data_IF_935228092788
#
_entry.id   IF_935228092788
#
_cell.length_a   1.000
_cell.length_b   1.000
_cell.length_c   1.000
_cell.angle_alpha   90.00
_cell.angle_beta   90.00
_cell.angle_gamma   90.00
#
_symmetry.space_group_name_H-M   'P 1'
#
loop_
_entity.id
_entity.type
_entity.pdbx_description
1 polymer ?
#
# COMPACT_ATOMS: atom_id res chain seq x y z
N UNK A 1 23.45 1.21 -38.59
CA UNK A 1 23.43 3.21 -38.10
C UNK A 1 23.63 3.26 -37.02
N UNK A 2 24.60 4.24 -37.03
CA UNK A 2 24.62 4.36 -35.21
C UNK A 2 23.15 5.38 -34.77
N UNK A 3 23.09 4.77 -33.73
CA UNK A 3 21.81 5.89 -32.90
C UNK A 3 22.25 7.15 -32.42
N UNK A 4 23.42 7.28 -32.77
CA UNK A 4 23.71 8.60 -32.70
C UNK A 4 23.84 10.17 -32.99
N UNK A 5 22.46 9.96 -33.79
CA UNK A 5 22.42 11.42 -34.79
C UNK A 5 20.70 11.50 -35.09
N UNK A 6 20.48 11.20 -34.26
CA UNK A 6 18.81 12.05 -33.87
C UNK A 6 18.99 13.24 -33.20
N UNK A 7 18.15 14.39 -34.04
CA UNK A 7 18.36 15.94 -32.97
C UNK A 7 17.55 15.14 -31.92
N UNK A 8 18.09 16.41 -30.47
CA UNK A 8 17.33 16.33 -29.37
C UNK A 8 15.58 16.42 -29.74
N UNK A 9 15.14 17.24 -30.62
CA UNK A 9 13.82 17.05 -31.00
C UNK A 9 12.68 16.19 -30.98
N UNK A 10 13.71 15.19 -32.14
CA UNK A 10 13.07 14.05 -32.56
C UNK A 10 13.34 12.56 -30.67
N UNK A 11 14.46 13.02 -30.12
CA UNK A 11 13.95 12.56 -28.83
C UNK A 11 13.08 13.02 -27.82
N UNK A 12 12.59 14.24 -27.96
CA UNK A 12 11.81 14.63 -26.97
C UNK A 12 10.48 14.39 -27.81
N UNK A 13 9.69 14.30 -29.15
CA UNK A 13 8.84 13.55 -29.64
C UNK A 13 8.72 12.20 -29.09
N UNK A 14 10.16 11.34 -28.88
CA UNK A 14 10.14 9.93 -28.40
C UNK A 14 9.23 10.23 -27.06
N UNK A 15 9.83 11.02 -25.99
CA UNK A 15 9.89 11.08 -24.85
C UNK A 15 8.14 11.37 -24.50
N UNK A 16 7.79 12.39 -24.95
CA UNK A 16 6.32 12.48 -25.20
C UNK A 16 4.96 11.91 -25.61
N UNK A 17 5.70 11.03 -26.80
CA UNK A 17 4.71 10.00 -26.67
C UNK A 17 4.60 8.82 -25.97
N UNK A 18 5.27 8.74 -25.04
CA UNK A 18 5.30 7.77 -23.50
C UNK A 18 4.12 7.99 -22.82
N UNK A 19 3.17 7.34 -23.19
CA UNK A 19 1.76 8.18 -21.76
C UNK A 19 2.36 7.89 -20.00
N UNK A 20 2.12 8.93 -19.49
CA UNK A 20 2.81 9.81 -18.42
C UNK A 20 2.28 8.11 -17.43
N UNK A 21 1.41 7.16 -17.41
CA UNK A 21 1.22 6.63 -16.32
C UNK A 21 1.94 5.00 -17.20
N UNK A 22 2.97 5.34 -18.11
CA UNK A 22 4.02 4.14 -18.27
C UNK A 22 5.27 4.39 -17.84
N UNK A 23 5.43 4.69 -16.45
CA UNK A 23 6.43 4.50 -15.25
C UNK A 23 7.52 3.70 -15.94
N UNK A 24 7.37 2.41 -16.38
CA UNK A 24 8.23 1.83 -16.37
C UNK A 24 9.20 2.00 -17.83
N UNK A 25 8.59 2.82 -18.84
CA UNK A 25 8.95 2.88 -19.96
C UNK A 25 9.80 4.28 -19.96
N UNK A 26 9.34 5.58 -19.19
CA UNK A 26 9.61 6.78 -18.55
C UNK A 26 11.16 6.43 -17.56
N UNK A 27 10.80 5.59 -16.95
CA UNK A 27 12.42 5.35 -15.88
C UNK A 27 13.46 4.47 -17.03
N UNK A 28 13.06 4.12 -18.29
CA UNK A 28 14.22 2.97 -19.08
C UNK A 28 14.40 3.67 -19.85
N UNK A 29 13.97 4.55 -19.79
CA UNK A 29 14.06 5.98 -21.01
C UNK A 29 15.09 6.97 -20.49
N UNK A 30 14.83 7.34 -19.34
CA UNK A 30 15.91 8.29 -18.64
C UNK A 30 17.06 7.45 -17.92
N UNK A 31 17.10 6.47 -18.04
CA UNK A 31 18.20 5.67 -17.81
C UNK A 31 19.19 5.12 -18.52
N UNK A 32 18.39 4.99 -20.13
CA UNK A 32 19.33 4.31 -21.16
C UNK A 32 20.81 5.25 -21.77
N UNK A 33 20.40 6.70 -21.64
CA UNK A 33 21.55 7.58 -21.39
C UNK A 33 21.13 8.65 -20.84
N UNK A 34 22.84 9.83 -20.25
CA UNK A 34 22.37 10.87 -20.05
C UNK A 34 22.23 12.26 -21.06
N UNK A 35 22.10 12.37 -21.59
CA UNK A 35 21.40 13.28 -22.97
C UNK A 35 19.64 12.86 -22.78
N UNK A 36 19.03 11.45 -22.17
CA UNK A 36 17.71 11.00 -22.45
C UNK A 36 17.34 11.73 -20.82
N UNK A 37 18.31 11.50 -19.73
CA UNK A 37 17.86 12.31 -18.75
C UNK A 37 17.80 13.34 -18.67
N UNK A 38 18.69 14.33 -19.84
CA UNK A 38 18.12 15.75 -19.36
C UNK A 38 16.81 15.95 -20.03
N UNK A 39 16.34 15.04 -20.90
CA UNK A 39 14.65 15.43 -21.25
C UNK A 39 13.81 15.67 -20.09
N UNK A 40 14.49 15.03 -19.05
CA UNK A 40 13.37 15.15 -18.00
C UNK A 40 13.96 16.18 -17.40
N UNK A 41 15.55 16.11 -16.64
CA UNK A 41 15.85 17.12 -15.99
C UNK A 41 15.63 18.69 -16.67
N UNK A 42 15.76 18.83 -17.69
CA UNK A 42 15.12 20.63 -17.71
C UNK A 42 13.36 20.85 -17.91
N UNK A 43 12.60 19.87 -17.42
CA UNK A 43 11.62 20.58 -17.84
C UNK A 43 11.03 21.48 -16.68
N UNK A 44 10.33 22.21 -16.89
CA UNK A 44 10.34 23.70 -15.94
C UNK A 44 10.13 22.42 -14.33
N UNK A 45 9.38 21.81 -13.91
CA UNK A 45 9.18 21.25 -12.73
C UNK A 45 9.61 19.98 -12.50
N UNK A 46 10.94 18.95 -12.81
CA UNK A 46 11.21 18.19 -13.08
C UNK A 46 10.50 16.96 -11.86
N UNK A 47 10.36 17.30 -10.94
CA UNK A 47 10.30 16.65 -9.78
C UNK A 47 8.03 16.35 -9.77
N UNK A 48 7.49 17.64 -10.07
CA UNK A 48 6.37 17.21 -10.04
C UNK A 48 5.81 16.43 -11.59
N UNK A 49 6.77 16.17 -12.58
CA UNK A 49 6.55 15.43 -13.85
C UNK A 49 6.42 14.07 -13.01
N UNK A 50 7.77 13.62 -12.11
CA UNK A 50 8.07 12.48 -11.46
C UNK A 50 6.61 12.01 -10.66
N UNK A 51 6.21 13.04 -9.39
CA UNK A 51 5.17 12.92 -8.76
C UNK A 51 3.91 13.00 -9.93
N UNK A 52 3.11 13.08 -10.96
CA UNK A 52 2.80 12.63 -11.98
C UNK A 52 2.47 11.39 -12.30
N UNK A 53 3.80 10.86 -12.88
CA UNK A 53 4.30 9.44 -13.56
C UNK A 53 3.68 8.47 -12.31
N UNK A 54 3.85 8.95 -11.17
CA UNK A 54 4.17 8.02 -9.75
C UNK A 54 2.46 7.94 -9.72
N UNK A 55 1.85 8.82 -9.64
CA UNK A 55 0.20 9.30 -9.04
C UNK A 55 -0.46 8.52 -10.12
N UNK A 56 -0.58 8.63 -11.23
CA UNK A 56 -0.81 7.58 -12.26
C UNK A 56 -0.80 5.96 -12.20
N UNK A 57 0.65 6.14 -11.27
CA UNK A 57 0.78 4.36 -11.49
C UNK A 57 0.19 3.62 -10.11
N UNK A 58 -0.43 4.71 -9.11
CA UNK A 58 -0.73 4.84 -7.67
C UNK A 58 0.57 4.09 -6.66
N UNK A 59 1.66 5.09 -7.06
CA UNK A 59 2.79 5.19 -6.22
C UNK A 59 2.78 5.99 -5.66
N UNK A 60 3.23 5.94 -4.35
CA UNK A 60 3.01 6.92 -2.84
C UNK A 60 4.53 7.43 -2.33
N UNK A 61 4.10 7.98 -1.65
CA UNK A 61 5.75 8.41 -1.02
C UNK A 61 5.27 7.76 0.61
N UNK A 62 6.30 7.31 1.15
CA UNK A 62 6.62 6.90 2.67
C UNK A 62 6.54 8.45 3.84
N UNK A 63 5.75 8.40 4.61
CA UNK A 63 5.39 9.01 5.62
C UNK A 63 6.59 9.97 6.23
N UNK A 64 8.14 8.98 6.36
CA UNK A 64 9.31 9.61 6.83
C UNK A 64 10.03 10.00 5.60
N UNK A 65 9.55 10.58 4.16
CA UNK A 65 10.51 10.44 3.05
C UNK A 65 9.89 12.37 2.97
N UNK A 66 10.85 13.24 3.41
CA UNK A 66 10.62 14.26 3.55
C UNK A 66 11.48 14.86 2.04
N UNK A 67 10.37 15.70 1.09
CA UNK A 67 10.38 16.16 -0.33
C UNK A 67 12.31 16.66 -0.44
N UNK A 68 12.82 17.12 0.77
CA UNK A 68 14.52 17.94 0.56
C UNK A 68 15.22 16.79 0.65
N UNK A 69 14.91 15.33 0.60
CA UNK A 69 15.71 14.04 1.38
C UNK A 69 15.71 13.35 -0.20
N UNK A 70 14.11 12.99 -0.39
CA UNK A 70 13.90 11.69 -1.73
C UNK A 70 13.07 12.39 -2.93
N UNK A 71 13.41 12.62 -3.47
CA UNK A 71 12.06 13.29 -5.04
C UNK A 71 11.58 12.28 -5.37
N UNK A 72 10.53 12.46 -6.06
CA UNK A 72 10.01 11.61 -7.04
C UNK A 72 10.40 10.52 -8.06
N UNK A 73 11.45 11.43 -8.64
CA UNK A 73 12.50 10.87 -9.11
C UNK A 73 13.50 9.40 -9.01
N UNK A 74 13.42 9.47 -7.62
CA UNK A 74 14.42 8.40 -6.72
C UNK A 74 13.61 7.72 -6.68
N UNK A 75 11.84 7.83 -6.14
CA UNK A 75 11.15 6.77 -6.20
C UNK A 75 10.94 5.92 -7.00
N UNK A 76 10.81 6.75 -7.94
CA UNK A 76 9.55 5.98 -9.62
C UNK A 76 11.11 4.99 -9.76
N UNK A 77 12.51 6.23 -9.88
CA UNK A 77 13.52 4.82 -10.66
C UNK A 77 14.30 3.64 -9.29
N UNK A 78 13.85 3.87 -7.75
CA UNK A 78 14.08 2.86 -7.11
C UNK A 78 12.92 1.52 -7.71
N UNK A 79 11.51 2.27 -7.53
CA UNK A 79 10.35 1.23 -7.82
C UNK A 79 11.35 0.16 -9.43
N UNK A 80 11.35 0.94 -10.08
CA UNK A 80 11.28 0.10 -11.53
C UNK A 80 12.90 -0.77 -11.85
N UNK A 81 13.59 -0.38 -11.23
CA UNK A 81 14.83 -0.48 -10.79
C UNK A 81 15.11 -2.22 -10.10
N UNK A 82 14.55 -2.00 -8.88
CA UNK A 82 14.07 -3.11 -7.85
C UNK A 82 13.14 -3.75 -8.43
N UNK A 83 11.39 -4.08 -8.91
CA UNK A 83 10.61 -4.49 -9.15
C UNK A 83 10.61 -4.55 -10.10
N UNK A 84 10.46 -2.82 -11.18
CA UNK A 84 9.66 -3.27 -12.53
C UNK A 84 9.59 -4.50 -13.28
N UNK A 85 10.93 -4.84 -13.09
CA UNK A 85 10.60 -6.16 -14.02
C UNK A 85 10.37 -7.49 -13.83
N UNK A 86 10.01 -7.23 -12.13
CA UNK A 86 10.00 -8.65 -11.71
C UNK A 86 8.54 -9.28 -12.69
N UNK A 87 8.64 -10.53 -12.86
CA UNK A 87 7.93 -11.44 -13.64
C UNK A 87 6.56 -11.67 -13.12
N UNK A 88 6.61 -11.82 -11.01
CA UNK A 88 5.42 -12.12 -10.51
C UNK A 88 5.88 -13.34 -10.36
N UNK A 89 5.95 -13.88 -9.21
CA UNK A 89 6.34 -15.11 -8.27
C UNK A 89 4.86 -15.38 -8.44
N UNK A 90 4.49 -16.52 -8.05
CA UNK A 90 3.22 -17.25 -7.80
C UNK A 90 2.72 -16.71 -6.03
N UNK A 91 3.27 -16.05 -5.63
CA UNK A 91 3.32 -15.77 -4.37
C UNK A 91 2.90 -14.13 -4.23
N UNK A 92 3.05 -12.78 -5.28
CA UNK A 92 2.73 -12.06 -4.96
C UNK A 92 2.47 -11.26 -6.52
N UNK A 93 1.26 -10.51 -7.12
CA UNK A 93 1.53 -10.13 -8.36
C UNK A 93 2.52 -8.52 -8.05
N UNK A 94 3.67 -8.89 -8.74
CA UNK A 94 4.86 -7.56 -8.90
C UNK A 94 4.89 -7.18 -10.65
N UNK A 95 5.84 -5.92 -10.33
CA UNK A 95 6.45 -5.32 -11.74
C UNK A 95 5.58 -4.54 -12.05
N UNK A 96 5.20 -4.56 -13.60
CA UNK A 96 4.85 -4.34 -15.27
C UNK A 96 2.84 -5.24 -14.58
N UNK A 97 2.89 -6.18 -13.89
CA UNK A 97 1.36 -6.89 -14.10
C UNK A 97 0.79 -6.14 -12.45
N UNK A 98 1.39 -5.43 -11.78
CA UNK A 98 0.90 -4.45 -10.51
C UNK A 98 1.27 -2.96 -10.69
N UNK A 99 1.52 -2.66 -11.90
CA UNK A 99 1.53 -1.14 -12.27
C UNK A 99 0.48 -0.95 -12.76
N UNK A 100 0.37 -1.72 -14.10
CA UNK A 100 -0.88 -2.00 -15.27
C UNK A 100 -2.33 -2.00 -14.56
N UNK A 101 -2.41 -3.01 -13.20
CA UNK A 101 -3.21 -2.80 -12.57
C UNK A 101 -3.78 -1.81 -11.88
N UNK A 102 -2.82 -0.84 -11.20
CA UNK A 102 -2.90 0.58 -9.96
C UNK A 102 -3.26 1.55 -11.03
N UNK A 103 -3.03 1.30 -12.65
CA UNK A 103 -2.92 2.29 -13.77
C UNK A 103 -4.69 2.12 -14.39
N UNK A 104 -5.05 0.99 -14.19
CA UNK A 104 -6.80 0.19 -15.03
C UNK A 104 -7.63 1.00 -13.27
N UNK A 105 -7.10 0.56 -12.28
CA UNK A 105 -8.05 0.82 -11.06
C UNK A 105 -7.77 2.56 -11.14
N UNK A 106 -7.08 3.33 -11.13
CA UNK A 106 -7.22 5.05 -11.52
C UNK A 106 -7.87 5.15 -11.96
N UNK A 107 -7.95 4.64 -13.54
CA UNK A 107 -8.80 5.18 -14.77
C UNK A 107 -9.99 5.12 -14.29
N UNK A 108 -10.41 3.84 -13.88
CA UNK A 108 -11.97 2.96 -13.29
C UNK A 108 -12.21 4.20 -12.30
N UNK A 109 -11.70 4.31 -11.52
CA UNK A 109 -12.42 5.26 -10.26
C UNK A 109 -12.24 6.94 -10.39
N UNK A 110 -11.28 7.48 -11.74
CA UNK A 110 -11.51 8.57 -11.85
C UNK A 110 -12.98 8.75 -12.59
N UNK A 111 -13.26 7.97 -13.86
CA UNK A 111 -14.41 7.86 -14.36
C UNK A 111 -15.45 7.40 -13.72
N UNK A 112 -15.57 6.40 -12.43
CA UNK A 112 -16.31 6.52 -11.39
C UNK A 112 -16.98 7.73 -10.61
N UNK A 113 -15.95 8.26 -10.13
CA UNK A 113 -15.75 9.55 -9.71
C UNK A 113 -16.47 10.83 -10.29
N UNK A 114 -15.88 11.21 -11.39
CA UNK A 114 -16.61 11.81 -12.56
C UNK A 114 -18.25 11.91 -12.47
N UNK A 115 -18.64 10.49 -12.65
CA UNK A 115 -20.32 10.10 -12.60
C UNK A 115 -20.98 10.45 -11.31
N UNK A 116 -20.30 10.18 -10.48
CA UNK A 116 -20.87 10.08 -9.02
C UNK A 116 -20.88 11.88 -9.01
N UNK A 117 -19.73 12.93 -9.35
CA UNK A 117 -19.71 13.95 -9.03
C UNK A 117 -21.10 14.77 -9.84
N UNK A 118 -21.49 14.16 -10.98
CA UNK A 118 -22.38 14.80 -11.94
C UNK A 118 -23.73 14.64 -11.29
N UNK A 119 -23.78 13.27 -10.60
CA UNK A 119 -25.00 12.98 -9.81
C UNK A 119 -25.39 13.13 -8.27
N UNK A 120 -24.10 13.45 -8.25
CA UNK A 120 -24.34 14.21 -6.83
C UNK A 120 -24.16 13.31 -5.74
N UNK A 121 -24.01 12.23 -6.09
CA UNK A 121 -23.54 10.94 -5.01
C UNK A 121 -22.11 11.21 -4.76
N UNK A 122 -21.56 10.48 -3.49
CA UNK A 122 -20.21 10.31 -2.91
C UNK A 122 -19.52 9.77 -4.00
N UNK A 123 -18.23 10.41 -3.74
CA UNK A 123 -16.76 9.12 -4.82
C UNK A 123 -17.02 8.04 -4.45
N UNK A 124 -16.81 7.12 -4.93
CA UNK A 124 -16.43 5.92 -4.40
C UNK A 124 -14.76 6.09 -4.61
N UNK A 125 -15.09 5.17 -3.36
CA UNK A 125 -13.74 4.32 -3.09
C UNK A 125 -13.27 2.58 -3.30
N UNK A 126 -12.24 2.64 -3.83
CA UNK A 126 -12.05 0.80 -3.51
C UNK A 126 -10.70 0.77 -3.00
N UNK A 127 -10.68 -0.45 -1.90
CA UNK A 127 -9.39 -0.80 -1.82
C UNK A 127 -8.43 -1.35 -2.45
N UNK A 128 -7.12 -1.30 -2.13
CA UNK A 128 -5.89 -2.00 -2.81
C UNK A 128 -6.51 -3.63 -2.36
N UNK A 129 -6.20 -4.27 -3.54
CA UNK A 129 -6.07 -6.01 -3.21
C UNK A 129 -4.80 -6.50 -2.11
N UNK A 130 -3.56 -5.60 -2.07
CA UNK A 130 -2.39 -5.59 -1.77
C UNK A 130 -2.55 -6.06 -0.18
N UNK A 131 -3.94 -5.06 0.49
CA UNK A 131 -4.24 -5.46 1.62
C UNK A 131 -4.91 -6.66 2.44
N UNK A 132 -5.31 -7.37 1.04
CA UNK A 132 -5.75 -8.45 1.41
C UNK A 132 -4.52 -10.10 1.40
N UNK A 133 -5.19 -10.88 2.57
CA UNK A 133 -4.16 -11.62 3.01
C UNK A 133 -3.90 -12.79 1.73
N UNK A 134 -5.02 -13.25 0.67
CA UNK A 134 -4.48 -13.95 -0.36
C UNK A 134 -3.40 -13.49 -1.71
N UNK A 135 -3.04 -12.19 -1.48
CA UNK A 135 -1.69 -11.51 -1.82
C UNK A 135 -0.56 -11.55 -1.45
N UNK A 136 0.11 -11.99 0.16
CA UNK A 136 0.58 -12.10 0.60
C UNK A 136 1.52 -13.53 0.97
N UNK A 137 0.17 -14.57 1.42
CA UNK A 137 0.46 -15.55 2.09
C UNK A 137 0.29 -15.89 3.62
N UNK A 138 1.11 -16.75 4.13
CA UNK A 138 1.34 -16.78 5.96
C UNK A 138 2.57 -15.45 5.81
N UNK A 139 2.34 -14.01 6.00
CA UNK A 139 2.78 -13.61 6.03
C UNK A 139 2.89 -13.12 8.09
N UNK A 140 3.74 -14.09 8.57
CA UNK A 140 4.16 -13.44 10.07
C UNK A 140 4.71 -12.33 10.10
N UNK A 141 4.82 -11.69 11.47
CA UNK A 141 4.60 -10.49 11.42
C UNK A 141 6.03 -9.41 11.11
N UNK A 142 6.73 -9.74 10.21
CA UNK A 142 7.82 -8.78 9.63
C UNK A 142 7.37 -8.17 8.08
N UNK A 143 6.64 -7.13 7.66
CA UNK A 143 6.61 -6.46 6.37
C UNK A 143 7.75 -5.80 6.56
N UNK A 144 8.14 -5.50 7.36
CA UNK A 144 9.55 -4.48 6.79
C UNK A 144 10.43 -4.79 6.14
N UNK A 145 10.62 -6.31 5.88
CA UNK A 145 12.59 -7.12 5.13
C UNK A 145 11.33 -7.43 4.15
N UNK A 146 10.53 -7.65 3.26
CA UNK A 146 10.46 -8.43 2.17
C UNK A 146 9.70 -7.83 1.42
N UNK A 147 8.81 -6.66 1.42
CA UNK A 147 8.01 -5.93 0.63
C UNK A 147 8.79 -5.46 -0.29
N UNK A 148 8.55 -5.76 -1.78
CA UNK A 148 8.87 -5.34 -2.74
C UNK A 148 8.09 -3.59 -2.57
N UNK A 149 9.51 -2.67 -3.01
CA UNK A 149 8.80 -1.44 -3.28
C UNK A 149 8.03 -0.83 -3.84
N UNK A 150 7.76 -1.31 -4.87
CA UNK A 150 6.42 -1.08 -5.84
C UNK A 150 5.38 -1.58 -4.91
N UNK A 151 5.33 -3.00 -4.31
CA UNK A 151 3.77 -3.27 -3.44
C UNK A 151 4.13 -2.21 -2.39
N UNK A 152 4.87 -2.28 -1.78
CA UNK A 152 5.04 -1.13 -0.52
C UNK A 152 4.47 0.16 -0.69
N UNK A 153 5.11 0.94 -1.92
CA UNK A 153 4.58 2.25 -1.89
C UNK A 153 3.06 1.93 -3.02
N UNK A 154 2.33 1.11 -3.55
CA UNK A 154 1.23 1.36 -3.88
C UNK A 154 -0.11 1.94 -2.88
N UNK A 155 -0.65 2.64 -3.75
CA UNK A 155 -1.74 3.50 -2.60
C UNK A 155 -2.69 1.86 -1.94
N UNK A 156 -2.96 2.22 -0.96
CA UNK A 156 -3.97 1.66 0.27
C UNK A 156 -5.32 2.07 -0.39
N UNK A 157 -5.98 2.64 -1.30
CA UNK A 157 -7.04 3.12 -1.97
C UNK A 157 -7.14 3.69 -3.31
N UNK A 158 -8.01 3.73 -3.90
CA UNK A 158 -7.97 4.23 -5.55
C UNK A 158 -9.55 4.72 -5.18
N UNK A 159 -9.65 6.49 -5.30
CA UNK A 159 -8.39 7.06 -5.80
C UNK A 159 -7.77 7.28 -4.30
N UNK A 160 -6.55 7.49 -4.10
CA UNK A 160 -5.05 7.34 -2.72
C UNK A 160 -6.10 8.73 -1.80
N UNK A 161 -6.12 8.10 -1.16
CA UNK A 161 -6.48 9.41 0.06
C UNK A 161 -5.51 9.38 1.31
N UNK A 162 -6.04 10.79 1.59
CA UNK A 162 -4.24 11.37 2.79
C UNK A 162 -5.11 10.92 4.64
N UNK A 163 -6.10 10.66 4.72
CA UNK A 163 -6.64 10.19 5.90
C UNK A 163 -7.21 9.26 5.85
N UNK A 164 -7.51 8.29 7.06
CA UNK A 164 -8.31 6.99 6.94
C UNK A 164 -8.06 6.83 8.50
N UNK A 165 -9.00 5.77 8.96
CA UNK A 165 -8.83 4.74 9.86
C UNK A 165 -8.81 3.58 9.83
N UNK A 166 -8.01 2.81 10.13
CA UNK A 166 -8.28 1.87 10.40
C UNK A 166 -8.66 0.49 11.43
N UNK A 167 -9.59 0.05 11.59
CA UNK A 167 -10.80 -0.53 12.51
C UNK A 167 -10.42 -1.98 12.23
N UNK A 168 -10.31 -2.60 13.35
CA UNK A 168 -10.61 -4.26 13.46
C UNK A 168 -11.48 -4.69 14.16
N UNK A 169 -11.88 -5.59 13.16
CA UNK A 169 -13.84 -6.46 13.38
C UNK A 169 -13.39 -7.19 14.81
N UNK A 170 -12.38 -7.04 15.41
CA UNK A 170 -12.75 -8.06 16.91
C UNK A 170 -13.13 -7.26 17.76
N UNK A 171 -14.20 -6.19 17.58
CA UNK A 171 -14.58 -5.18 19.11
C UNK A 171 -13.50 -4.19 19.05
N UNK A 172 -12.70 -4.07 18.69
CA UNK A 172 -11.29 -3.49 18.86
C UNK A 172 -11.27 -1.79 17.74
N UNK A 173 -11.09 -1.08 17.89
CA UNK A 173 -10.30 0.29 16.93
C UNK A 173 -9.01 0.02 17.59
N UNK A 174 -8.14 -0.36 16.58
CA UNK A 174 -6.68 0.13 16.54
C UNK A 174 -6.23 1.06 17.16
N UNK A 175 -5.28 1.21 17.96
CA UNK A 175 -4.97 2.09 18.95
C UNK A 175 -4.29 3.16 17.99
N UNK A 176 -3.93 2.99 17.03
CA UNK A 176 -2.82 3.68 15.82
C UNK A 176 -4.10 3.79 14.57
N UNK A 177 -5.35 3.81 14.63
CA UNK A 177 -6.27 3.50 13.60
C UNK A 177 -6.18 4.94 12.71
N UNK A 178 -5.65 5.82 13.44
CA UNK A 178 -6.13 7.08 12.22
C UNK A 178 -4.44 7.71 11.97
N UNK A 179 -4.35 7.11 10.45
CA UNK A 179 -3.08 7.32 9.31
C UNK A 179 -3.78 8.72 8.92
N UNK A 180 -2.94 9.60 8.85
CA UNK A 180 -3.09 10.82 8.56
C UNK A 180 -1.29 11.07 7.21
N UNK A 181 -1.42 10.97 6.54
CA UNK A 181 -0.17 12.35 5.59
C UNK A 181 -0.66 13.07 4.76
N UNK A 182 0.60 13.56 4.50
CA UNK A 182 0.38 14.77 3.31
C UNK A 182 0.77 14.22 1.82
N UNK A 183 0.59 13.10 1.78
CA UNK A 183 0.63 12.02 0.66
C UNK A 183 -0.81 10.95 0.96
N UNK A 184 -0.66 10.57 -0.52
CA UNK A 184 -1.64 9.49 -0.35
C UNK A 184 -1.13 7.92 0.18
N UNK A 185 -2.23 7.29 1.40
CA UNK A 185 -1.63 6.29 2.50
C UNK A 185 -1.48 5.31 0.95
N UNK A 186 -0.22 4.70 1.45
CA UNK A 186 0.15 3.40 0.48
C UNK A 186 0.19 2.27 1.76
N UNK A 187 0.02 0.99 1.06
CA UNK A 187 -0.13 -0.14 1.28
C UNK A 187 0.71 -0.22 2.44
N UNK A 188 2.31 0.75 2.49
CA UNK A 188 3.24 0.13 3.60
C UNK A 188 2.92 0.81 4.77
N UNK A 189 1.58 2.30 4.81
CA UNK A 189 1.09 2.82 6.29
C UNK A 189 0.10 1.67 6.95
N UNK A 190 -0.48 1.49 6.40
CA UNK A 190 -1.86 0.77 6.58
C UNK A 190 -1.03 -0.57 7.27
N UNK A 191 -0.44 -1.69 6.63
CA UNK A 191 0.31 -2.79 7.08
C UNK A 191 1.18 -2.61 8.65
N UNK A 192 1.69 -1.14 8.31
CA UNK A 192 2.92 -0.90 9.66
C UNK A 192 2.30 -0.35 10.69
N UNK A 193 0.75 0.66 10.34
CA UNK A 193 -0.11 0.26 11.83
C UNK A 193 -0.67 -0.78 12.42
N UNK A 194 -0.84 -1.61 11.35
CA UNK A 194 -1.52 -2.98 11.78
C UNK A 194 -0.69 -3.65 13.14
N UNK A 195 0.60 -3.78 12.15
CA UNK A 195 1.66 -4.21 12.78
C UNK A 195 1.99 -3.41 13.93
N UNK A 196 2.30 -2.59 13.96
CA UNK A 196 2.18 -1.48 15.32
C UNK A 196 1.32 -1.85 16.54
N UNK A 197 -0.13 -1.75 16.02
CA UNK A 197 -0.95 -2.53 17.04
C UNK A 197 -1.05 -3.95 17.83
N UNK A 198 -1.25 -4.55 16.43
CA UNK A 198 -0.45 -6.26 16.68
C UNK A 198 0.60 -6.17 17.75
N UNK A 199 1.52 -5.49 18.14
CA UNK A 199 2.56 -5.76 18.77
C UNK A 199 2.11 -4.75 20.22
N UNK A 200 1.21 -4.56 20.35
CA UNK A 200 0.88 -3.76 21.41
C UNK A 200 -0.10 -4.57 22.65
N UNK A 201 0.66 -4.24 24.07
CA UNK A 201 -0.03 -5.05 24.87
C UNK A 201 -1.70 -4.93 24.89
N UNK A 202 -2.15 -6.31 25.29
CA UNK A 202 -3.97 -6.16 25.39
C UNK A 202 -4.09 -5.84 27.04
N UNK A 203 -5.20 -5.55 26.76
CA UNK A 203 -6.12 -4.84 28.06
C UNK A 203 -6.81 -6.26 28.60
N UNK A 204 -7.26 -6.53 29.20
CA UNK A 204 -8.12 -7.47 30.05
C UNK A 204 -9.18 -7.73 29.74
N UNK A 205 -9.74 -6.23 29.34
CA UNK A 205 -10.97 -6.66 28.65
C UNK A 205 -10.86 -7.05 26.96
N UNK A 206 -9.96 -7.07 26.55
CA UNK A 206 -9.47 -7.47 24.76
C UNK A 206 -9.22 -8.70 24.89
N UNK A 207 -8.60 -9.37 25.98
CA UNK A 207 -8.65 -10.86 26.40
C UNK A 207 -9.44 -11.63 26.78
N UNK A 208 -10.68 -11.12 27.36
CA UNK A 208 -11.40 -11.71 28.29
C UNK A 208 -12.33 -11.58 26.76
N UNK A 209 -12.75 -10.78 26.06
CA UNK A 209 -12.92 -10.99 24.42
C UNK A 209 -12.67 -12.08 23.87
N UNK A 210 -11.71 -12.04 23.65
CA UNK A 210 -10.79 -13.10 22.93
C UNK A 210 -10.87 -14.18 23.63
N UNK A 211 -10.99 -14.91 24.98
CA UNK A 211 -11.01 -16.07 25.69
C UNK A 211 -12.56 -16.96 24.94
N UNK A 212 -13.34 -15.72 25.55
CA UNK A 212 -15.02 -15.83 24.93
C UNK A 212 -15.74 -16.55 23.45
N UNK A 213 -14.87 -15.26 22.67
CA UNK A 213 -15.27 -15.98 20.70
C UNK A 213 -14.38 -17.13 20.71
N UNK A 214 -13.25 -17.13 21.30
CA UNK A 214 -11.76 -18.57 20.95
C UNK A 214 -11.76 -19.64 22.03
N UNK A 215 -12.65 -19.58 23.02
CA UNK A 215 -13.02 -20.85 24.18
C UNK A 215 -12.33 -21.92 23.60
N UNK A 216 -12.51 -23.02 22.59
CA UNK A 216 -11.63 -23.84 22.33
C UNK A 216 -10.04 -23.86 22.01
N UNK A 217 -9.72 -22.72 21.75
CA UNK A 217 -8.34 -22.41 20.96
C UNK A 217 -7.55 -21.85 22.55
N UNK A 218 -8.49 -21.52 23.49
CA UNK A 218 -7.84 -20.67 24.65
C UNK A 218 -7.42 -22.37 25.18
N UNK A 219 -8.31 -23.47 25.68
CA UNK A 219 -8.49 -24.29 26.71
C UNK A 219 -7.34 -25.17 25.96
N UNK A 220 -7.61 -25.16 25.02
CA UNK A 220 -6.15 -26.19 24.14
C UNK A 220 -4.79 -25.78 24.66
N UNK A 221 -4.46 -24.23 24.46
CA UNK A 221 -3.32 -23.66 25.21
C UNK A 221 -3.23 -23.67 26.65
N UNK A 222 -4.39 -23.41 27.24
CA UNK A 222 -4.51 -23.89 28.69
C UNK A 222 -4.24 -25.51 29.15
N UNK A 223 -4.43 -25.96 28.42
CA UNK A 223 -4.16 -27.93 28.84
C UNK A 223 -3.18 -28.04 28.82
N UNK A 224 -2.03 -27.49 27.87
CA UNK A 224 -0.44 -27.57 28.07
C UNK A 224 0.53 -27.33 28.92
N UNK A 225 0.13 -25.51 29.25
CA UNK A 225 0.56 -25.08 30.17
C UNK A 225 0.38 -24.40 31.36
N UNK A 226 -0.78 -24.57 31.40
CA UNK A 226 -1.87 -23.81 32.82
C UNK A 226 -1.92 -22.34 32.48
N UNK A 227 -3.17 -21.87 33.62
CA UNK A 227 -3.21 -20.70 33.23
C UNK A 227 -2.43 -19.83 33.33
N UNK A 228 -1.35 -19.47 34.36
CA UNK A 228 -0.56 -18.30 34.47
C UNK A 228 0.38 -19.03 33.81
N UNK A 229 0.74 -19.76 32.47
CA UNK A 229 2.06 -20.04 31.46
C UNK A 229 1.02 -19.43 29.80
N UNK A 230 -0.49 -19.80 29.99
CA UNK A 230 -1.18 -19.13 28.85
C UNK A 230 -1.27 -17.50 29.11
N UNK A 231 -1.63 -17.03 30.60
CA UNK A 231 -1.58 -15.59 30.55
C UNK A 231 -0.34 -15.10 29.66
N UNK A 232 0.76 -15.29 31.12
CA UNK A 232 1.99 -14.82 30.61
C UNK A 232 2.53 -15.04 29.02
N UNK A 233 1.92 -15.97 28.17
CA UNK A 233 1.71 -15.80 26.70
C UNK A 233 0.93 -14.73 25.70
N UNK A 234 -0.35 -14.90 26.62
CA UNK A 234 -0.92 -13.94 25.36
C UNK A 234 -0.89 -12.32 26.08
N UNK A 235 0.20 -11.68 25.53
CA UNK A 235 0.65 -10.69 26.36
C UNK A 235 -0.09 -9.53 25.26
N UNK A 236 0.35 -9.67 23.98
CA UNK A 236 -0.20 -9.35 22.43
C UNK A 236 -1.28 -9.80 21.61
N UNK A 237 -1.63 -8.88 20.58
CA UNK A 237 -2.79 -9.24 19.92
C UNK A 237 -2.13 -10.37 19.29
N UNK A 238 -0.60 -10.17 18.45
CA UNK A 238 0.73 -10.90 18.18
C UNK A 238 0.00 -12.64 18.68
N UNK A 239 0.30 -12.74 19.72
CA UNK A 239 0.51 -13.58 21.03
C UNK A 239 -0.82 -14.43 21.04
N UNK A 240 -1.98 -13.61 20.24
CA UNK A 240 -3.54 -14.39 20.41
C UNK A 240 -3.39 -15.15 19.14
N UNK A 241 -3.02 -14.37 18.02
CA UNK A 241 -2.69 -14.91 16.60
C UNK A 241 -1.85 -15.92 16.59
N UNK A 242 -0.77 -16.12 17.06
CA UNK A 242 -0.06 -17.14 16.86
C UNK A 242 -0.24 -18.39 17.65
N UNK A 243 -1.58 -18.40 18.44
CA UNK A 243 -2.58 -19.56 19.54
C UNK A 243 -3.31 -19.72 18.74
N UNK A 244 -4.02 -18.89 18.06
CA UNK A 244 -5.49 -19.22 16.87
C UNK A 244 -5.02 -18.67 15.68
N UNK A 245 -4.51 -19.12 14.64
CA UNK A 245 -4.12 -19.07 13.55
C UNK A 245 -5.51 -18.33 12.86
N UNK A 246 -5.32 -17.09 12.41
CA UNK A 246 -6.44 -16.31 11.64
C UNK A 246 -6.13 -16.84 10.31
N UNK A 247 -7.32 -17.28 9.82
CA UNK A 247 -7.17 -17.73 8.30
C UNK A 247 -7.72 -17.00 7.09
N UNK A 248 -8.31 -15.95 7.83
CA UNK A 248 -7.75 -14.31 6.45
C UNK A 248 -7.71 -12.97 6.99
N UNK A 249 -7.72 -12.35 6.50
CA UNK A 249 -8.07 -10.86 6.68
C UNK A 249 -8.34 -9.90 5.28
N UNK A 250 -9.19 -9.34 5.67
CA UNK A 250 -10.24 -8.69 4.33
C UNK A 250 -10.46 -7.34 5.31
N UNK A 251 -10.62 -6.51 4.18
CA UNK A 251 -11.06 -4.89 4.21
C UNK A 251 -12.92 -5.34 4.18
N UNK A 252 -13.32 -5.05 5.13
CA UNK A 252 -14.96 -5.23 5.29
C UNK A 252 -15.57 -4.13 4.44
N UNK A 253 -15.34 -3.04 4.94
CA UNK A 253 -15.73 -1.93 4.44
C UNK A 253 -14.49 -0.46 4.29
N UNK A 254 -14.86 0.35 3.10
CA UNK A 254 -14.19 1.73 3.02
C UNK A 254 -15.47 2.73 3.01
N UNK A 255 -15.67 3.15 4.23
CA UNK A 255 -16.96 4.52 4.15
C UNK A 255 -16.12 5.67 4.26
N UNK A 256 -16.65 6.74 3.81
CA UNK A 256 -16.30 8.54 4.44
C UNK A 256 -17.33 8.28 5.57
N UNK A 257 -16.52 8.99 6.91
CA UNK A 257 -16.94 9.26 7.84
C UNK A 257 -17.30 11.00 7.86
N UNK A 258 -18.30 11.53 8.88
CA UNK A 258 -18.83 13.19 9.08
C UNK A 258 -17.80 14.16 8.78
N UNK A 259 -16.18 13.54 9.27
CA UNK A 259 -15.67 14.64 8.84
C UNK A 259 -14.62 14.68 8.05
N UNK A 260 -15.12 14.02 6.66
CA UNK A 260 -14.23 13.70 5.56
C UNK A 260 -13.02 12.88 5.71
N UNK A 261 -12.80 11.96 6.79
CA UNK A 261 -11.60 10.76 6.48
C UNK A 261 -12.44 9.76 5.73
N UNK A 262 -11.88 8.52 5.99
CA UNK A 262 -12.35 6.92 5.49
C UNK A 262 -12.24 6.62 6.86
N UNK A 263 -13.15 5.61 6.59
CA UNK A 263 -12.50 4.16 7.62
C UNK A 263 -12.62 3.24 6.55
N UNK A 264 -11.43 2.50 6.60
CA UNK A 264 -10.69 1.02 6.45
C UNK A 264 -11.33 0.09 7.50
N UNK A 265 -11.90 -0.62 7.19
CA UNK A 265 -12.56 -1.80 8.00
C UNK A 265 -11.57 -3.07 8.09
N UNK A 266 -10.78 -3.50 8.76
CA UNK A 266 -10.55 -5.07 8.41
C UNK A 266 -10.49 -5.83 9.55
N UNK A 267 -11.02 -7.21 9.18
CA UNK A 267 -11.62 -8.22 9.80
C UNK A 267 -10.40 -9.23 9.48
N UNK A 268 -10.53 -9.77 10.70
CA UNK A 268 -9.56 -10.75 10.71
C UNK A 268 -10.31 -11.78 11.23
N UNK A 269 -10.26 -13.20 10.29
CA UNK A 269 -10.97 -14.37 10.75
C UNK A 269 -9.99 -15.48 10.84
#
# INVERSE_FOLDING_TARGET
MPMNTLPPEIWLLVKDSIPLSDMRTHVSFYQAASRFAALYDTVADPDAFWEDVCTMCAIGRFPDEHPSVRSWKDIAVECITVDGFCEGSSKHPCGEVLLQRNRDMMRECALRTHKAAVAGEPAPIETNKLLRRDYYGDLAPEVDKKLHPLCARSYATFPGIKHCVADGDWGRELRSSKLQSDYAITVHDVLRAIQADIAEPLRVGELLEYLEDHEHCALHALSYRGVRGTLDRLRTLGDVLATCYVKEVRVVDCTQVPNGAYNIMFYLK
#
